data_IF_332593786902
#
_entry.id   IF_332593786902
#
_cell.length_a   1.000
_cell.length_b   1.000
_cell.length_c   1.000
_cell.angle_alpha   90.00
_cell.angle_beta   90.00
_cell.angle_gamma   90.00
#
_symmetry.space_group_name_H-M   'P 1'
#
loop_
_entity.id
_entity.type
_entity.pdbx_description
1 polymer ?
#
# COMPACT_ATOMS: atom_id res chain seq x y z
N UNK A 1 7.00 13.47 11.53
CA UNK A 1 5.98 13.38 10.46
C UNK A 1 5.07 14.61 11.18
N UNK A 2 4.47 15.03 10.17
CA UNK A 2 2.91 15.92 10.10
C UNK A 2 1.68 14.94 10.29
N UNK A 3 1.00 14.95 11.67
CA UNK A 3 0.27 13.79 12.30
C UNK A 3 -1.25 14.67 11.33
N UNK A 4 -0.98 15.28 10.29
CA UNK A 4 -2.29 15.53 9.22
C UNK A 4 -2.86 14.74 8.23
N UNK A 5 -3.71 14.28 7.94
CA UNK A 5 -4.24 13.94 6.52
C UNK A 5 -4.99 15.23 6.60
N UNK A 6 -5.01 15.66 4.57
CA UNK A 6 -5.82 16.64 4.33
C UNK A 6 -6.75 16.28 3.17
N UNK A 7 -7.65 16.64 3.02
CA UNK A 7 -8.90 16.61 1.81
C UNK A 7 -8.24 17.86 0.79
N UNK A 8 -8.03 17.96 -0.27
CA UNK A 8 -7.89 18.60 -0.88
C UNK A 8 -9.25 18.73 -2.54
N UNK A 9 -10.36 19.59 -2.44
CA UNK A 9 -11.10 20.08 -3.66
C UNK A 9 -10.00 20.40 -4.87
N UNK A 10 -9.95 19.23 -5.36
CA UNK A 10 -9.33 19.44 -6.77
C UNK A 10 -9.69 20.77 -7.86
N UNK A 11 -10.98 20.85 -7.41
CA UNK A 11 -11.76 22.16 -8.32
C UNK A 11 -11.19 23.40 -7.87
N UNK A 12 -10.93 23.67 -6.94
CA UNK A 12 -10.58 25.16 -6.21
C UNK A 12 -9.36 24.89 -5.55
N UNK A 13 -8.48 24.24 -5.38
CA UNK A 13 -7.46 23.22 -4.92
C UNK A 13 -7.10 24.08 -3.44
N UNK A 14 -8.24 24.06 -2.68
CA UNK A 14 -8.55 24.34 -1.48
C UNK A 14 -8.56 23.19 -0.42
N UNK A 15 -8.00 23.15 0.33
CA UNK A 15 -7.99 21.96 1.99
C UNK A 15 -9.25 22.34 2.29
N UNK A 16 -10.37 21.28 2.37
CA UNK A 16 -11.56 21.23 2.27
C UNK A 16 -11.64 20.04 3.74
N UNK A 17 -10.78 19.96 4.21
CA UNK A 17 -10.96 18.43 5.36
C UNK A 17 -9.74 18.44 5.91
N UNK A 18 -8.52 18.64 7.23
CA UNK A 18 -8.07 18.48 7.81
C UNK A 18 -8.29 17.22 9.12
N UNK A 19 -7.43 16.27 8.99
CA UNK A 19 -7.51 15.06 9.94
C UNK A 19 -6.66 15.17 10.93
N UNK A 20 -6.55 14.97 12.42
CA UNK A 20 -5.73 14.72 12.94
C UNK A 20 -5.46 13.10 13.12
N UNK A 21 -4.44 12.38 12.38
CA UNK A 21 -4.54 11.28 12.60
C UNK A 21 -4.46 10.22 14.26
N UNK A 22 -3.69 10.89 14.67
CA UNK A 22 -3.20 11.22 16.24
C UNK A 22 -4.46 10.89 16.89
N UNK A 23 -5.22 12.04 16.52
CA UNK A 23 -6.47 11.76 17.91
C UNK A 23 -7.66 10.48 17.39
N UNK A 24 -7.73 10.38 15.91
CA UNK A 24 -8.57 9.54 14.98
C UNK A 24 -8.17 7.84 15.88
N UNK A 25 -6.93 7.81 16.09
CA UNK A 25 -6.24 6.67 16.35
C UNK A 25 -6.69 5.92 18.03
N UNK A 26 -6.30 7.33 18.41
CA UNK A 26 -6.38 7.19 19.96
C UNK A 26 -7.91 7.13 20.13
N UNK A 27 -8.99 7.92 19.86
CA UNK A 27 -10.67 7.42 19.60
C UNK A 27 -10.75 5.92 19.29
N UNK A 28 -10.49 5.44 18.75
CA UNK A 28 -10.30 4.12 18.05
C UNK A 28 -9.73 3.17 18.52
N UNK A 29 -8.63 3.27 20.38
CA UNK A 29 -8.02 2.92 20.63
C UNK A 29 -7.15 2.60 20.64
N UNK A 30 -6.07 2.97 19.74
CA UNK A 30 -5.16 2.50 19.82
C UNK A 30 -4.16 4.26 19.88
N UNK A 31 -3.80 4.85 20.94
CA UNK A 31 -3.12 6.06 21.32
C UNK A 31 -1.71 6.11 21.30
N UNK A 32 -1.01 4.91 20.92
CA UNK A 32 0.26 4.75 20.98
C UNK A 32 0.98 4.01 19.65
N UNK A 33 -0.26 4.66 18.48
CA UNK A 33 0.40 3.98 17.01
C UNK A 33 0.58 5.29 16.56
N UNK A 34 1.31 5.10 15.76
CA UNK A 34 2.11 6.25 14.90
C UNK A 34 0.83 6.72 14.59
N UNK A 35 1.15 8.41 14.21
CA UNK A 35 0.16 9.11 13.25
C UNK A 35 0.91 9.26 11.74
N UNK A 36 1.91 8.95 11.95
CA UNK A 36 2.81 9.46 10.25
C UNK A 36 2.17 8.64 9.39
N UNK A 37 1.09 8.91 8.70
CA UNK A 37 0.38 8.07 7.38
C UNK A 37 1.25 7.77 6.32
N UNK A 38 1.41 6.54 5.88
CA UNK A 38 2.71 6.32 4.42
C UNK A 38 0.90 6.21 3.55
N UNK A 39 1.95 5.56 2.59
CA UNK A 39 0.60 5.11 1.13
C UNK A 39 -0.41 4.83 1.53
N UNK A 40 -1.13 5.01 0.43
CA UNK A 40 -2.64 4.59 1.01
C UNK A 40 -3.39 4.40 -0.83
N UNK A 41 -4.44 3.63 -0.51
CA UNK A 41 -5.70 3.44 -1.46
C UNK A 41 -6.95 3.47 -1.21
N UNK A 42 -7.73 4.48 -1.44
CA UNK A 42 -8.98 4.73 -1.19
C UNK A 42 -10.10 3.40 -2.25
N UNK A 43 -11.12 3.57 -1.68
CA UNK A 43 -12.40 3.03 -2.28
C UNK A 43 -12.90 3.84 -3.62
N UNK A 44 -13.23 3.06 -4.61
CA UNK A 44 -13.68 3.50 -5.75
C UNK A 44 -14.48 4.67 -5.53
N UNK A 45 -15.68 4.73 -4.55
CA UNK A 45 -16.60 6.21 -4.50
C UNK A 45 -15.83 6.41 -3.28
N UNK A 46 -14.96 6.73 -2.94
CA UNK A 46 -14.05 7.60 -1.80
C UNK A 46 -14.69 7.87 -0.94
N UNK A 47 -15.11 6.68 -0.54
CA UNK A 47 -16.06 6.69 1.10
C UNK A 47 -14.95 5.98 2.37
N UNK A 48 -14.19 5.55 1.62
CA UNK A 48 -12.59 4.53 3.23
C UNK A 48 -11.35 4.78 2.03
N UNK A 49 -10.63 4.91 3.06
CA UNK A 49 -9.25 5.33 3.03
C UNK A 49 -8.83 3.82 3.58
N UNK A 50 -7.66 3.29 3.06
CA UNK A 50 -6.77 2.51 3.91
C UNK A 50 -5.50 2.94 3.83
N UNK A 51 -4.62 2.91 5.07
CA UNK A 51 -3.20 3.66 5.04
C UNK A 51 -2.74 2.86 5.63
N UNK A 52 -1.27 3.14 5.35
CA UNK A 52 -0.40 2.24 6.30
C UNK A 52 -0.05 3.29 7.30
N UNK A 53 0.56 3.13 8.30
CA UNK A 53 1.23 4.37 9.43
C UNK A 53 2.88 3.56 9.62
N UNK A 54 3.30 4.65 9.97
CA UNK A 54 5.14 4.00 10.48
C UNK A 54 4.96 3.52 11.76
N UNK A 55 5.72 2.22 11.53
CA UNK A 55 6.37 1.18 12.52
C UNK A 55 5.36 0.28 13.19
N UNK A 56 4.07 0.26 12.01
CA UNK A 56 2.65 -0.30 12.23
C UNK A 56 3.10 -1.98 11.11
N UNK A 57 2.86 -3.32 11.34
CA UNK A 57 2.66 -3.96 10.25
C UNK A 57 1.20 -4.37 10.29
N UNK A 58 0.75 -3.64 9.42
CA UNK A 58 -0.32 -3.63 8.48
C UNK A 58 -1.06 -2.30 7.81
N UNK A 59 -2.43 -2.01 8.53
CA UNK A 59 -3.01 -0.89 7.51
C UNK A 59 -4.08 -0.49 8.72
N UNK A 60 -4.54 0.94 8.46
CA UNK A 60 -6.20 1.43 8.96
C UNK A 60 -7.12 1.54 8.02
N UNK A 61 -8.23 1.41 8.26
CA UNK A 61 -9.41 1.69 7.65
C UNK A 61 -9.97 3.06 8.09
N UNK A 62 -10.42 4.12 7.38
CA UNK A 62 -10.46 5.35 7.97
C UNK A 62 -11.81 5.43 7.34
N UNK A 63 -13.34 5.52 7.89
CA UNK A 63 -14.61 5.81 6.64
C UNK A 63 -15.19 7.59 6.89
N UNK A 64 -14.83 8.09 5.78
CA UNK A 64 -14.98 9.73 5.70
C UNK A 64 -16.51 10.20 5.97
N UNK A 65 -17.54 8.99 6.04
CA UNK A 65 -18.99 9.31 6.59
C UNK A 65 -19.25 9.10 7.96
N UNK A 66 -18.34 8.49 8.81
CA UNK A 66 -18.46 7.84 9.89
C UNK A 66 -17.51 8.94 10.94
N UNK A 67 -16.45 9.50 9.67
CA UNK A 67 -15.50 10.50 10.29
C UNK A 67 -14.67 9.82 11.63
N UNK A 68 -14.32 8.15 11.26
CA UNK A 68 -13.87 7.49 12.29
C UNK A 68 -12.88 6.47 11.39
N UNK A 69 -11.62 6.23 12.51
CA UNK A 69 -11.10 4.67 12.25
C UNK A 69 -11.99 3.37 12.30
N UNK A 70 -12.66 2.66 11.47
CA UNK A 70 -12.98 1.81 12.22
C UNK A 70 -12.89 0.50 12.23
N UNK A 71 -11.72 -0.07 11.67
CA UNK A 71 -10.52 -0.84 11.59
C UNK A 71 -9.62 -0.93 11.60
N UNK A 72 -8.83 -2.16 11.82
CA UNK A 72 -7.07 -1.92 12.34
C UNK A 72 -7.34 -3.82 11.74
N UNK A 73 -6.44 -3.43 10.62
CA UNK A 73 -5.19 -4.53 10.10
C UNK A 73 -4.15 -4.59 10.79
N UNK A 74 -4.07 -6.20 11.78
CA UNK A 74 -2.48 -6.84 12.07
C UNK A 74 -2.36 -7.42 10.89
N UNK A 75 -1.39 -7.78 10.56
CA UNK A 75 -0.21 -8.10 9.37
C UNK A 75 0.84 -8.46 10.17
N UNK A 76 1.61 -10.00 9.24
CA UNK A 76 2.57 -10.33 10.38
C UNK A 76 4.17 -9.69 10.46
N UNK A 77 4.01 -9.30 11.49
CA UNK A 77 5.59 -9.01 12.09
C UNK A 77 6.36 -10.11 12.53
N UNK A 78 7.23 -10.35 11.11
CA UNK A 78 8.50 -11.42 11.17
C UNK A 78 9.56 -10.85 11.68
N UNK A 79 10.10 -9.80 11.95
CA UNK A 79 11.27 -9.08 12.33
C UNK A 79 10.78 -8.78 14.13
N UNK A 80 10.36 -9.17 14.68
CA UNK A 80 9.76 -8.48 15.81
C UNK A 80 11.15 -7.83 16.59
N UNK A 81 12.08 -8.17 16.67
CA UNK A 81 13.68 -8.41 17.64
C UNK A 81 14.64 -6.97 16.68
N UNK A 82 13.55 -6.31 15.55
CA UNK A 82 14.57 -5.43 14.87
C UNK A 82 13.99 -4.01 15.85
N UNK A 83 14.87 -3.19 16.06
CA UNK A 83 14.78 -1.97 16.76
C UNK A 83 13.99 -1.20 15.62
N UNK A 84 13.15 0.11 15.93
CA UNK A 84 12.24 1.08 14.86
C UNK A 84 13.27 1.74 13.85
N UNK A 85 14.56 1.76 14.63
CA UNK A 85 15.89 2.92 14.38
C UNK A 85 15.93 2.10 13.00
N UNK A 86 15.78 0.96 13.00
CA UNK A 86 16.34 0.05 11.66
C UNK A 86 15.50 0.07 10.81
N UNK A 87 14.55 0.35 10.82
CA UNK A 87 13.57 0.39 9.85
C UNK A 87 13.31 1.25 8.47
N UNK A 88 13.76 0.68 7.53
CA UNK A 88 14.00 1.59 6.27
C UNK A 88 12.66 2.81 6.15
N UNK A 89 13.40 3.93 6.05
CA UNK A 89 12.24 5.35 6.45
C UNK A 89 11.10 4.79 7.04
N UNK A 90 11.77 4.57 8.67
CA UNK A 90 10.05 4.28 8.73
C UNK A 90 9.38 3.18 8.75
N UNK A 91 9.30 2.71 7.84
CA UNK A 91 8.26 1.29 7.52
C UNK A 91 8.22 0.40 7.60
N UNK A 92 7.18 -0.12 8.58
CA UNK A 92 6.80 -1.35 8.78
C UNK A 92 6.47 -2.52 7.23
N UNK A 93 5.67 -0.99 6.60
CA UNK A 93 5.07 -1.57 5.53
C UNK A 93 5.20 -0.38 4.77
N UNK A 94 4.96 -0.41 3.11
CA UNK A 94 5.41 0.75 2.68
C UNK A 94 4.53 0.59 0.82
N UNK A 95 3.60 -0.13 0.87
CA UNK A 95 2.98 -0.59 -0.02
C UNK A 95 1.23 -0.73 -0.16
N UNK A 96 0.41 -0.30 -0.57
CA UNK A 96 -1.02 -0.57 -0.51
C UNK A 96 -1.79 -0.20 -1.88
N UNK A 97 -2.38 -1.04 -2.62
CA UNK A 97 -2.96 -0.79 -3.50
C UNK A 97 -4.57 -2.01 -3.49
N UNK A 98 -5.72 -1.35 -3.78
CA UNK A 98 -6.92 -1.55 -4.23
C UNK A 98 -7.18 -2.17 -5.29
N UNK A 99 -7.54 -3.61 -5.77
CA UNK A 99 -8.05 -4.07 -7.08
C UNK A 99 -9.28 -3.15 -7.16
N UNK A 100 -9.56 -3.52 -8.48
CA UNK A 100 -10.77 -2.17 -9.61
C UNK A 100 -12.18 -2.73 -8.91
N UNK A 101 -12.39 -4.02 -8.61
CA UNK A 101 -13.60 -4.15 -7.48
C UNK A 101 -13.92 -3.80 -6.66
N UNK A 102 -12.79 -3.52 -5.81
CA UNK A 102 -12.58 -2.69 -4.19
C UNK A 102 -12.73 -4.60 -3.25
N UNK A 103 -12.47 -5.43 -3.88
CA UNK A 103 -12.73 -6.45 -2.73
C UNK A 103 -11.47 -6.93 -2.25
N UNK A 104 -10.42 -6.68 -2.79
CA UNK A 104 -8.64 -6.97 -2.20
C UNK A 104 -7.96 -5.78 -2.18
N UNK A 105 -7.08 -6.06 -1.22
CA UNK A 105 -5.97 -5.05 -1.08
C UNK A 105 -4.47 -5.70 -1.39
N UNK A 106 -3.74 -4.99 -1.92
CA UNK A 106 -2.01 -5.78 -2.22
C UNK A 106 -1.27 -5.18 -1.28
N UNK A 107 -0.74 -5.80 -0.40
CA UNK A 107 -0.06 -4.99 0.32
C UNK A 107 1.54 -5.41 0.47
N UNK A 108 2.59 -4.28 0.93
CA UNK A 108 4.23 -4.51 0.98
C UNK A 108 4.41 -4.24 2.38
N UNK A 109 4.83 -5.99 2.76
CA UNK A 109 5.37 -5.63 4.36
C UNK A 109 7.00 -5.49 3.85
N UNK A 110 7.38 -4.30 4.14
CA UNK A 110 8.77 -3.88 3.83
C UNK A 110 9.70 -4.41 4.46
N UNK A 111 9.39 -4.84 6.09
CA UNK A 111 10.35 -4.84 7.11
C UNK A 111 10.42 -6.85 7.22
N UNK A 112 9.33 -7.19 6.98
CA UNK A 112 9.19 -8.83 6.68
C UNK A 112 9.12 -9.35 5.85
N UNK A 113 9.63 -8.56 4.83
CA UNK A 113 10.31 -9.49 3.00
C UNK A 113 8.73 -10.41 2.65
N UNK A 114 7.63 -9.63 2.72
CA UNK A 114 6.23 -10.59 1.85
C UNK A 114 5.78 -9.25 1.61
N UNK A 115 4.75 -10.02 0.42
CA UNK A 115 4.24 -9.39 -0.25
C UNK A 115 2.37 -10.11 0.23
N UNK A 116 1.61 -9.31 -0.02
CA UNK A 116 -0.03 -9.56 0.96
C UNK A 116 -1.24 -9.34 0.08
N UNK A 117 -2.02 -10.07 -0.35
CA UNK A 117 -3.34 -10.35 -0.83
C UNK A 117 -3.98 -10.16 0.37
N UNK A 118 -5.14 -9.18 0.51
CA UNK A 118 -6.08 -9.04 1.81
C UNK A 118 -7.31 -8.82 1.43
N UNK A 119 -8.37 -9.84 1.61
CA UNK A 119 -9.31 -9.56 1.72
C UNK A 119 -10.40 -8.07 2.30
N UNK A 120 -10.71 -7.11 2.17
CA UNK A 120 -11.40 -6.08 2.09
C UNK A 120 -12.02 -6.22 3.19
N UNK A 121 -13.42 -7.22 3.22
CA UNK A 121 -14.24 -7.46 4.31
C UNK A 121 -13.60 -8.14 5.48
N UNK A 122 -12.83 -8.97 5.36
CA UNK A 122 -12.73 -9.89 6.31
C UNK A 122 -11.13 -9.21 7.23
N UNK A 123 -10.42 -8.97 6.06
CA UNK A 123 -8.88 -8.71 6.54
C UNK A 123 -8.03 -9.96 6.39
N UNK A 124 -8.79 -11.51 6.13
CA UNK A 124 -7.63 -12.08 6.19
C UNK A 124 -7.07 -11.99 5.10
N UNK A 125 -5.49 -12.60 4.65
CA UNK A 125 -4.70 -12.24 4.24
C UNK A 125 -4.05 -13.44 3.60
N UNK A 126 -3.37 -13.84 2.71
CA UNK A 126 -2.93 -14.45 1.61
C UNK A 126 -1.71 -13.98 1.86
N UNK A 127 -0.48 -14.24 2.54
CA UNK A 127 0.83 -14.02 2.64
C UNK A 127 1.90 -14.95 1.78
N UNK A 128 2.67 -14.10 1.25
CA UNK A 128 3.87 -14.61 -0.17
C UNK A 128 4.90 -14.31 0.65
N UNK A 129 6.17 -14.98 0.81
CA UNK A 129 7.44 -14.39 1.19
C UNK A 129 8.35 -14.41 -0.21
N UNK A 130 8.69 -13.01 -0.19
CA UNK A 130 9.00 -12.60 -1.64
C UNK A 130 10.28 -12.20 -1.26
N UNK A 131 10.99 -11.55 -2.70
CA UNK A 131 12.08 -10.93 -2.10
C UNK A 131 12.27 -10.02 -1.04
N UNK A 132 13.98 -9.16 -1.04
CA UNK A 132 14.06 -8.12 -0.04
C UNK A 132 13.18 -7.14 -0.39
N UNK A 133 13.06 -6.48 0.50
CA UNK A 133 11.93 -5.17 1.00
C UNK A 133 11.28 -4.89 -0.23
N UNK A 134 10.33 -5.68 -0.11
CA UNK A 134 9.11 -5.10 -0.64
C UNK A 134 8.65 -3.86 -0.38
N UNK A 135 8.38 -3.19 -1.52
CA UNK A 135 8.31 -1.61 -0.97
C UNK A 135 7.21 -0.20 -2.04
N UNK A 136 6.78 -1.07 -2.92
CA UNK A 136 5.59 -0.48 -3.62
C UNK A 136 4.64 -1.33 -3.79
N UNK A 137 3.46 -1.22 -4.27
CA UNK A 137 2.19 -1.93 -4.50
C UNK A 137 0.98 -0.95 -5.61
N UNK A 138 1.25 -1.75 -6.73
CA UNK A 138 0.47 -0.79 -7.62
C UNK A 138 -0.27 -1.45 -8.54
N UNK A 139 -1.66 -1.73 -9.14
CA UNK A 139 -2.30 -2.54 -10.09
C UNK A 139 -1.75 -2.94 -11.66
N UNK A 140 -1.65 -3.48 -12.26
CA UNK A 140 -1.41 -3.85 -13.59
C UNK A 140 -2.69 -3.32 -14.38
N UNK A 141 -2.23 -3.55 -15.81
CA UNK A 141 -3.08 -2.80 -17.02
C UNK A 141 -4.47 -4.13 -16.65
N UNK A 142 -5.76 -3.54 -16.85
CA UNK A 142 -6.65 -4.29 -16.56
C UNK A 142 -7.13 -4.90 -15.20
N UNK A 143 -6.21 -4.41 -14.11
CA UNK A 143 -6.53 -4.37 -12.79
C UNK A 143 -6.83 -5.73 -12.14
N UNK A 144 -6.47 -7.03 -12.95
CA UNK A 144 -6.77 -8.20 -12.34
C UNK A 144 -5.18 -8.75 -11.75
N UNK A 145 -3.95 -7.93 -11.81
CA UNK A 145 -3.05 -8.19 -11.16
C UNK A 145 -2.65 -6.76 -10.08
N UNK A 146 -1.70 -7.60 -9.25
CA UNK A 146 -0.81 -6.09 -8.33
C UNK A 146 0.24 -6.67 -8.72
N UNK A 147 1.45 -5.56 -8.68
CA UNK A 147 2.83 -5.49 -9.11
C UNK A 147 3.52 -4.81 -7.84
N UNK A 148 4.32 -5.45 -6.93
CA UNK A 148 4.85 -5.19 -6.25
C UNK A 148 6.34 -5.00 -6.32
N UNK A 149 7.26 -3.89 -6.15
CA UNK A 149 8.63 -3.75 -6.34
C UNK A 149 9.31 -4.70 -5.06
N UNK A 150 10.60 -5.20 -5.55
CA UNK A 150 11.62 -5.65 -4.12
C UNK A 150 12.90 -4.81 -4.44
N UNK A 151 13.00 -3.67 -3.24
CA UNK A 151 13.86 -3.12 -3.49
C UNK A 151 14.86 -3.42 -3.30
N UNK A 152 15.02 -4.47 -2.56
CA UNK A 152 16.25 -5.28 -2.02
C UNK A 152 17.05 -5.94 -3.44
N UNK A 153 16.09 -6.72 -4.19
CA UNK A 153 16.31 -7.56 -5.17
C UNK A 153 16.56 -7.28 -6.62
N UNK A 154 16.18 -6.05 -6.92
CA UNK A 154 16.25 -5.59 -8.19
C UNK A 154 14.86 -6.08 -9.23
N UNK A 155 14.06 -6.12 -8.63
CA UNK A 155 12.90 -6.71 -9.45
C UNK A 155 11.63 -6.47 -9.11
N UNK A 156 10.42 -6.50 -9.49
CA UNK A 156 9.38 -6.69 -9.47
C UNK A 156 8.31 -7.74 -9.58
N UNK A 157 7.26 -8.04 -8.42
CA UNK A 157 7.09 -9.29 -8.56
C UNK A 157 5.69 -9.30 -8.60
N UNK A 158 4.80 -10.24 -9.39
CA UNK A 158 3.44 -9.82 -10.43
C UNK A 158 2.68 -10.68 -9.30
N UNK A 159 1.39 -10.47 -8.72
CA UNK A 159 0.48 -10.95 -8.12
C UNK A 159 -1.47 -11.44 -9.08
N UNK A 160 -1.55 -12.67 -8.68
CA UNK A 160 -3.07 -12.65 -9.27
C UNK A 160 -4.15 -12.20 -8.30
N UNK A 161 -4.50 -11.58 -8.64
CA UNK A 161 -5.81 -11.07 -7.43
C UNK A 161 -7.09 -12.63 -7.19
N UNK A 162 -7.26 -12.85 -8.31
CA UNK A 162 -7.85 -13.98 -8.57
C UNK A 162 -7.69 -15.41 -7.80
N UNK A 163 -6.37 -15.65 -8.32
CA UNK A 163 -5.85 -17.00 -7.83
C UNK A 163 -5.03 -17.01 -6.63
N UNK A 164 -4.91 -15.36 -6.38
CA UNK A 164 -3.84 -15.16 -5.28
C UNK A 164 -2.55 -15.95 -4.84
N UNK A 165 -2.22 -16.03 -6.20
CA UNK A 165 -0.76 -16.73 -6.34
C UNK A 165 0.75 -15.56 -7.02
N UNK A 166 1.72 -15.58 -6.72
CA UNK A 166 2.52 -15.11 -7.59
C UNK A 166 3.10 -15.86 -8.69
N UNK A 167 2.43 -14.71 -10.09
CA UNK A 167 2.91 -15.14 -11.45
C UNK A 167 3.82 -14.83 -12.14
N UNK A 168 4.78 -14.03 -11.70
CA UNK A 168 6.13 -13.61 -12.35
C UNK A 168 6.87 -12.85 -11.35
N UNK A 169 8.57 -13.04 -11.77
CA UNK A 169 9.19 -12.30 -11.13
C UNK A 169 9.90 -11.87 -12.10
N UNK A 170 9.93 -10.51 -12.01
CA UNK A 170 10.87 -9.85 -13.81
C UNK A 170 11.60 -8.63 -13.09
N UNK A 171 13.21 -8.97 -13.40
CA UNK A 171 14.56 -8.26 -12.83
C UNK A 171 14.16 -6.77 -13.68
N UNK A 172 14.30 -5.92 -12.86
CA UNK A 172 14.63 -4.18 -13.32
C UNK A 172 16.12 -4.13 -12.98
N UNK A 173 16.27 -2.40 -13.23
CA UNK A 173 17.20 -1.60 -12.66
C UNK A 173 17.22 -2.09 -10.92
N UNK A 174 18.33 -1.23 -10.67
CA UNK A 174 18.68 -1.33 -9.33
C UNK A 174 17.68 -0.37 -8.17
N UNK A 175 17.50 -1.09 -7.14
CA UNK A 175 16.76 -0.33 -6.19
C UNK A 175 15.62 -0.25 -6.53
N UNK A 176 14.83 -0.62 -7.34
CA UNK A 176 13.56 0.08 -7.35
C UNK A 176 12.31 0.25 -6.21
N UNK A 177 12.03 1.47 -6.16
CA UNK A 177 11.28 1.69 -5.06
C UNK A 177 9.77 2.04 -5.06
N UNK A 178 9.60 2.61 -6.48
CA UNK A 178 8.13 2.88 -7.36
C UNK A 178 7.53 2.10 -8.26
N UNK A 179 6.57 2.07 -8.38
CA UNK A 179 5.89 1.32 -10.06
C UNK A 179 4.55 1.88 -10.25
N UNK A 180 4.14 2.35 -11.01
CA UNK A 180 3.45 3.19 -11.39
C UNK A 180 3.41 2.69 -12.63
N UNK A 181 1.63 2.79 -13.22
CA UNK A 181 1.19 2.59 -14.20
C UNK A 181 1.50 3.88 -15.09
N UNK A 182 1.92 3.66 -16.39
CA UNK A 182 1.83 5.07 -17.78
C UNK A 182 0.97 4.58 -18.72
N UNK A 183 0.66 5.71 -19.63
CA UNK A 183 0.60 5.73 -21.00
C UNK A 183 1.51 6.15 -21.71
N UNK A 184 2.14 5.83 -23.00
CA UNK A 184 2.98 6.31 -23.38
C UNK A 184 2.50 5.58 -24.93
N UNK A 185 2.77 7.29 -25.87
CA UNK A 185 2.87 6.91 -27.10
C UNK A 185 3.17 6.22 -27.71
N UNK A 186 2.39 5.23 -29.04
CA UNK A 186 3.66 4.54 -29.23
C UNK A 186 4.91 4.61 -30.31
N UNK A 187 4.83 5.76 -30.67
CA UNK A 187 5.54 7.02 -31.64
C UNK A 187 6.87 7.40 -30.97
N UNK A 188 6.82 7.53 -29.54
CA UNK A 188 7.81 7.14 -28.41
C UNK A 188 8.70 6.20 -28.04
N UNK A 189 8.15 4.98 -28.48
CA UNK A 189 8.35 3.62 -28.39
C UNK A 189 9.33 3.37 -29.34
N UNK A 190 10.16 3.55 -29.83
CA UNK A 190 10.54 2.59 -31.29
C UNK A 190 11.27 1.40 -30.77
N UNK A 191 10.59 -0.21 -31.40
CA UNK A 191 11.92 -0.92 -31.39
C UNK A 191 10.84 -1.83 -30.39
N UNK A 192 9.83 -1.29 -29.59
CA UNK A 192 9.02 -2.33 -28.92
C UNK A 192 8.18 -3.03 -29.92
N UNK A 193 7.11 -4.43 -30.12
CA UNK A 193 6.52 -4.75 -30.61
C UNK A 193 5.31 -4.21 -30.36
N UNK A 194 4.75 -4.22 -31.63
CA UNK A 194 3.36 -3.37 -31.33
C UNK A 194 2.52 -4.62 -31.38
N UNK A 195 1.13 -4.52 -29.84
CA UNK A 195 0.19 -5.06 -29.88
C UNK A 195 -0.72 -5.96 -30.57
#
# INVERSE_FOLDING_TARGET
GDRRFQIVDTATNQIVKQLDMGQKLAEAGYPNMSSAVRPMALTRGETKVYFQVSFFHGFVEYDFAQDRVTRVANLPNLVPEVPREQYLLDSAHHGIAMNPDGSKLCVAGTMSDYAAIVSRTTFQATVFPVGEKPYWSTNGLGGGTCWVSFSGDDSVGVFDYGSEQQIATIPVGDHPQRVRRGAVQTAYLPGLPQP
#
